data_IF_276941227870
#
_entry.id   IF_276941227870
#
_cell.length_a   1.000
_cell.length_b   1.000
_cell.length_c   1.000
_cell.angle_alpha   90.00
_cell.angle_beta   90.00
_cell.angle_gamma   90.00
#
_symmetry.space_group_name_H-M   'P 1'
#
loop_
_entity.id
_entity.type
_entity.pdbx_description
1 polymer ?
#
# COMPACT_ATOMS: atom_id res chain seq x y z
N UNK A 1 -0.25 0.25 20.47
CA UNK A 1 -1.10 1.14 20.41
C UNK A 1 -2.24 0.54 19.64
N UNK A 2 -3.73 0.54 20.06
CA UNK A 2 -4.57 0.26 19.10
C UNK A 2 -5.04 0.51 17.95
N UNK A 3 -5.16 0.44 17.01
CA UNK A 3 -5.60 0.64 15.41
C UNK A 3 -6.56 1.77 15.86
N UNK A 4 -7.29 2.49 15.00
CA UNK A 4 -8.59 3.21 15.06
C UNK A 4 -8.74 4.18 16.02
N UNK A 5 -7.36 5.14 17.04
CA UNK A 5 -7.16 6.23 17.74
C UNK A 5 -8.48 7.49 18.20
N UNK A 6 -8.94 7.20 16.81
CA UNK A 6 -9.70 8.79 16.58
C UNK A 6 -10.97 8.47 16.04
N UNK A 7 -12.21 9.27 16.42
CA UNK A 7 -13.32 9.18 15.42
C UNK A 7 -13.41 9.00 13.81
N UNK A 8 -12.33 9.67 13.03
CA UNK A 8 -11.84 9.81 11.76
C UNK A 8 -11.50 8.22 11.55
N UNK A 9 -10.72 7.47 11.99
CA UNK A 9 -10.01 6.46 11.99
C UNK A 9 -10.88 5.29 12.06
N UNK A 10 -11.78 5.75 13.12
CA UNK A 10 -13.12 4.94 13.46
C UNK A 10 -13.75 4.09 12.30
N UNK A 11 -13.91 2.86 11.72
CA UNK A 11 -14.92 2.32 10.90
C UNK A 11 -16.26 2.17 11.25
N UNK A 12 -17.07 2.82 10.63
CA UNK A 12 -18.14 2.66 10.86
C UNK A 12 -19.31 1.50 10.55
N UNK A 13 -19.35 1.52 9.17
CA UNK A 13 -20.08 0.41 8.21
C UNK A 13 -19.42 -0.60 8.09
N UNK A 14 -19.79 -1.96 8.31
CA UNK A 14 -19.19 -3.19 8.17
C UNK A 14 -18.63 -3.29 9.32
N UNK A 15 -18.64 -2.93 10.53
CA UNK A 15 -17.93 -3.22 11.88
C UNK A 15 -17.16 -4.30 11.70
N UNK A 16 -18.18 -5.70 11.88
CA UNK A 16 -17.15 -6.87 12.18
C UNK A 16 -16.11 -7.18 11.08
N UNK A 17 -15.72 -6.03 10.14
CA UNK A 17 -14.68 -6.51 9.34
C UNK A 17 -13.40 -5.69 9.28
N UNK A 18 -13.52 -5.11 10.64
CA UNK A 18 -12.40 -3.60 10.92
C UNK A 18 -11.43 -4.44 12.09
N UNK A 19 -10.00 -4.64 11.96
CA UNK A 19 -9.09 -4.85 12.75
C UNK A 19 -8.76 -4.15 13.18
N UNK A 20 -8.32 -4.45 14.49
CA UNK A 20 -7.64 -3.71 15.62
C UNK A 20 -6.28 -4.07 15.97
N UNK A 21 -5.73 -5.13 15.21
CA UNK A 21 -4.63 -5.33 15.83
C UNK A 21 -3.22 -4.53 14.83
N UNK A 22 -2.33 -4.37 15.28
CA UNK A 22 -1.48 -3.10 14.56
C UNK A 22 -0.37 -4.16 13.71
N UNK A 23 0.01 -5.35 13.76
CA UNK A 23 0.10 -6.67 13.09
C UNK A 23 -0.30 -6.81 11.68
N UNK A 24 -1.91 -6.35 11.40
CA UNK A 24 -2.44 -6.64 10.36
C UNK A 24 -2.56 -5.16 9.79
N UNK A 25 -2.04 -4.08 9.85
CA UNK A 25 -1.84 -2.83 9.53
C UNK A 25 -0.69 -3.17 8.81
N UNK A 26 0.39 -3.81 9.39
CA UNK A 26 1.84 -4.00 9.07
C UNK A 26 1.62 -5.06 7.84
N UNK A 27 1.20 -5.91 8.08
CA UNK A 27 0.83 -7.07 7.18
C UNK A 27 0.07 -6.72 5.73
N UNK A 28 -0.93 -5.28 6.12
CA UNK A 28 -1.37 -4.65 4.40
C UNK A 28 -0.58 -4.03 4.09
N UNK A 29 0.61 -3.43 4.74
CA UNK A 29 1.51 -2.51 4.12
C UNK A 29 2.68 -3.00 3.39
N UNK A 30 2.82 -4.27 4.41
CA UNK A 30 4.07 -5.03 3.95
C UNK A 30 3.56 -6.22 2.69
N UNK A 31 2.27 -6.67 2.38
CA UNK A 31 2.10 -7.10 1.07
C UNK A 31 1.92 -6.18 -0.18
N UNK A 32 1.41 -4.94 -0.31
CA UNK A 32 1.59 -3.99 -0.92
C UNK A 32 2.62 -3.13 -1.23
N UNK A 33 2.60 -2.94 -2.79
CA UNK A 33 3.46 -2.13 -3.28
C UNK A 33 3.55 -0.96 -4.11
N UNK A 34 1.82 -0.71 -4.03
CA UNK A 34 1.46 0.54 -4.22
C UNK A 34 0.55 1.06 -2.84
N UNK A 35 0.66 2.76 -2.83
CA UNK A 35 -0.18 2.92 -2.29
C UNK A 35 -0.75 4.14 -2.79
N UNK A 36 -2.09 4.99 -2.47
CA UNK A 36 -2.89 5.97 -2.80
C UNK A 36 -2.21 7.02 -1.73
N UNK A 37 -2.12 8.21 -2.07
CA UNK A 37 -1.22 9.29 -1.36
C UNK A 37 -2.69 10.21 -1.55
N UNK A 38 -3.57 11.04 -0.95
CA UNK A 38 -4.31 11.78 -0.49
C UNK A 38 -4.70 13.48 -0.09
N UNK A 39 -4.10 14.23 -0.85
CA UNK A 39 -3.99 15.43 0.08
C UNK A 39 -4.57 16.69 -1.13
N UNK A 40 -4.63 17.57 -0.45
CA UNK A 40 -5.57 18.82 -0.96
C UNK A 40 -4.69 19.88 -1.48
N UNK A 41 -4.60 19.79 -2.87
CA UNK A 41 -3.80 21.22 -3.43
C UNK A 41 -4.78 22.22 -4.03
N UNK A 42 -4.41 23.12 -3.98
CA UNK A 42 -5.32 24.39 -4.31
C UNK A 42 -6.58 24.42 -4.34
N UNK A 43 -7.07 23.86 -3.13
CA UNK A 43 -8.72 23.72 -2.59
C UNK A 43 -9.41 23.03 -2.80
N UNK A 44 -8.37 21.61 -4.00
CA UNK A 44 -9.13 20.65 -4.28
C UNK A 44 -8.31 19.08 -4.21
N UNK A 45 -8.94 18.17 -3.77
CA UNK A 45 -8.41 16.98 -3.32
C UNK A 45 -7.40 16.26 -4.94
N UNK A 46 -6.62 15.66 -4.63
CA UNK A 46 -6.12 14.72 -5.47
C UNK A 46 -5.12 13.88 -4.92
N UNK A 47 -5.72 12.31 -5.68
CA UNK A 47 -5.09 11.49 -5.22
C UNK A 47 -4.13 10.87 -6.44
N UNK A 48 -2.85 10.51 -5.79
CA UNK A 48 -2.06 9.91 -6.43
C UNK A 48 -1.26 8.70 -6.01
N UNK A 49 -1.63 7.75 -7.07
CA UNK A 49 -1.15 6.30 -6.68
C UNK A 49 1.02 6.51 -7.04
N UNK A 50 1.45 5.70 -5.45
CA UNK A 50 2.92 5.93 -5.28
C UNK A 50 3.64 5.03 -4.70
N UNK A 51 4.82 4.56 -5.02
CA UNK A 51 5.35 3.41 -4.03
C UNK A 51 5.62 3.90 -2.70
N UNK A 52 5.74 3.18 -1.69
CA UNK A 52 6.20 3.23 -0.20
C UNK A 52 7.32 2.58 0.29
N UNK A 53 7.79 2.54 1.22
CA UNK A 53 8.22 1.45 2.45
C UNK A 53 7.88 1.62 3.70
N UNK A 54 7.64 0.78 4.24
CA UNK A 54 7.92 0.96 6.06
C UNK A 54 9.10 0.53 6.94
N UNK A 55 8.65 1.15 8.21
CA UNK A 55 9.93 0.89 8.79
C UNK A 55 9.75 1.25 10.21
N UNK A 56 8.87 0.09 10.85
CA UNK A 56 8.36 0.12 12.21
C UNK A 56 6.95 0.44 11.98
N UNK A 57 6.65 1.69 12.90
CA UNK A 57 5.61 2.72 12.66
C UNK A 57 5.81 3.98 11.89
N UNK A 58 6.28 4.31 10.95
CA UNK A 58 6.82 4.76 9.57
C UNK A 58 6.27 4.34 8.61
N UNK A 59 5.71 5.01 7.80
CA UNK A 59 5.65 5.06 6.28
C UNK A 59 6.74 6.22 5.31
N UNK A 60 7.58 5.67 3.98
CA UNK A 60 8.13 7.03 3.94
C UNK A 60 7.65 6.38 2.22
N UNK A 61 7.47 7.90 2.28
CA UNK A 61 7.18 8.29 0.60
C UNK A 61 8.29 9.15 -0.34
N UNK A 62 8.64 8.67 -1.45
CA UNK A 62 9.48 9.83 -2.04
C UNK A 62 9.08 10.41 -3.86
N UNK A 63 9.21 11.23 -3.82
CA UNK A 63 9.06 11.57 -5.79
C UNK A 63 9.89 13.01 -5.72
N UNK A 64 9.96 13.57 -6.85
CA UNK A 64 10.74 15.14 -7.52
C UNK A 64 10.45 15.64 -6.32
N UNK A 65 11.36 16.54 -6.11
CA UNK A 65 11.50 18.01 -5.24
C UNK A 65 10.38 18.71 -6.01
N UNK A 66 9.84 18.59 -7.55
CA UNK A 66 9.12 19.36 -8.16
C UNK A 66 7.69 19.03 -7.83
N UNK A 67 7.76 17.69 -7.27
CA UNK A 67 6.11 16.96 -7.26
C UNK A 67 5.19 18.01 -6.31
N UNK A 68 4.45 18.51 -7.07
CA UNK A 68 2.98 19.09 -6.23
C UNK A 68 2.73 18.71 -5.53
N UNK A 69 1.96 17.70 -5.19
CA UNK A 69 1.53 16.87 -3.76
C UNK A 69 2.13 16.62 -3.05
N UNK A 70 3.57 16.24 -3.01
CA UNK A 70 4.48 16.11 -2.04
C UNK A 70 5.30 17.30 -1.66
N UNK A 71 5.18 18.73 -2.28
CA UNK A 71 5.85 19.96 -1.79
C UNK A 71 4.47 20.32 -1.01
N UNK A 72 3.10 20.21 -1.44
CA UNK A 72 2.35 20.59 -0.53
C UNK A 72 1.97 19.91 0.61
N UNK A 73 1.84 18.59 0.57
CA UNK A 73 2.32 17.30 2.03
C UNK A 73 3.10 18.09 3.01
N UNK A 74 4.56 18.54 2.54
CA UNK A 74 5.61 19.10 3.03
C UNK A 74 5.20 20.25 4.08
N UNK A 75 4.62 21.11 3.57
CA UNK A 75 4.00 22.32 4.25
C UNK A 75 3.05 21.89 5.51
N UNK A 76 2.38 20.49 5.85
CA UNK A 76 2.04 20.07 7.31
C UNK A 76 0.64 20.18 7.21
N UNK A 77 0.01 19.89 5.98
CA UNK A 77 -1.21 19.60 5.57
C UNK A 77 -1.68 18.73 5.63
N UNK A 78 -3.25 18.06 6.42
CA UNK A 78 -3.55 16.58 6.78
C UNK A 78 -2.87 15.99 5.31
N UNK A 79 -3.06 14.42 5.09
CA UNK A 79 -2.89 13.55 4.48
C UNK A 79 -3.92 12.32 4.68
N UNK A 80 -3.83 11.78 3.68
CA UNK A 80 -4.45 10.26 4.11
C UNK A 80 -3.52 8.92 2.80
N UNK A 81 -3.08 8.25 3.16
CA UNK A 81 -2.81 7.32 2.56
C UNK A 81 -3.85 5.81 2.99
N UNK A 82 -4.12 5.64 1.53
CA UNK A 82 -4.74 4.23 1.30
C UNK A 82 -4.27 3.39 0.50
N UNK A 83 -4.40 1.86 1.22
CA UNK A 83 -3.64 0.66 0.59
C UNK A 83 -4.95 -0.30 0.59
N UNK A 84 -4.70 -0.72 -0.82
CA UNK A 84 -6.19 -1.77 -1.09
C UNK A 84 -5.37 -2.90 -1.73
N UNK A 85 -5.76 -4.31 -1.06
CA UNK A 85 -5.27 -5.90 -2.24
C UNK A 85 -6.88 -6.30 -2.01
N UNK A 86 -7.03 -7.08 -3.27
CA UNK A 86 -7.75 -7.23 -3.48
C UNK A 86 -7.42 -9.00 -3.96
N UNK A 87 -8.64 -10.04 -2.98
CA UNK A 87 -8.42 -11.39 -3.30
C UNK A 87 -9.56 -12.58 -3.55
N UNK A 88 -10.20 -11.50 -4.08
CA UNK A 88 -11.41 -12.33 -4.86
C UNK A 88 -12.35 -11.10 -5.11
N UNK A 89 -13.18 -12.04 -6.12
CA UNK A 89 -14.39 -11.70 -6.08
C UNK A 89 -15.21 -12.52 -5.64
N UNK A 90 -16.82 -12.29 -4.88
CA UNK A 90 -17.99 -12.89 -4.05
C UNK A 90 -19.03 -12.99 -5.32
N UNK A 91 -19.49 -13.93 -5.39
CA UNK A 91 -20.57 -14.07 -6.17
C UNK A 91 -21.81 -14.85 -5.37
N UNK A 92 -22.77 -13.86 -5.54
CA UNK A 92 -24.00 -13.90 -4.91
C UNK A 92 -24.99 -14.44 -5.07
N UNK A 93 -26.10 -14.61 -4.77
CA UNK A 93 -27.31 -15.58 -5.41
C UNK A 93 -28.14 -14.14 -5.66
N UNK A 94 -28.27 -13.01 -4.92
CA UNK A 94 -28.70 -11.88 -5.00
C UNK A 94 -27.92 -10.49 -5.74
N UNK A 95 -27.63 -9.80 -6.59
CA UNK A 95 -27.09 -9.14 -7.09
C UNK A 95 -26.70 -7.78 -6.04
N UNK A 96 -27.32 -8.03 -5.16
CA UNK A 96 -27.17 -6.57 -3.79
C UNK A 96 -25.76 -7.41 -2.96
N UNK A 97 -25.82 -8.81 -2.75
CA UNK A 97 -24.80 -9.26 -2.37
C UNK A 97 -23.36 -9.60 -2.63
N UNK A 98 -23.51 -9.05 -4.04
CA UNK A 98 -22.14 -9.42 -4.29
C UNK A 98 -21.15 -8.10 -4.07
N UNK A 99 -19.95 -8.66 -3.86
CA UNK A 99 -18.91 -8.06 -3.17
C UNK A 99 -17.25 -8.78 -3.65
N UNK A 100 -16.15 -8.32 -2.89
CA UNK A 100 -15.36 -8.98 -3.37
C UNK A 100 -14.38 -8.92 -1.42
N UNK A 101 -13.79 -10.27 -1.54
CA UNK A 101 -12.21 -10.06 -0.49
C UNK A 101 -11.40 -9.30 -0.89
N UNK A 102 -11.03 -8.95 0.18
CA UNK A 102 -10.09 -7.38 0.50
C UNK A 102 -9.38 -7.20 1.57
N UNK A 103 -8.10 -6.97 1.41
CA UNK A 103 -7.54 -6.47 2.57
C UNK A 103 -7.52 -4.62 2.32
N UNK A 104 -7.41 -3.81 3.49
CA UNK A 104 -7.12 -2.57 3.37
C UNK A 104 -6.72 -1.47 4.82
N UNK A 105 -5.76 -0.69 3.99
CA UNK A 105 -5.17 -0.04 5.14
C UNK A 105 -5.32 1.36 4.84
N UNK A 106 -6.01 2.07 5.93
CA UNK A 106 -6.18 3.73 5.90
C UNK A 106 -5.38 4.66 6.61
N UNK A 107 -4.35 5.23 6.54
CA UNK A 107 -3.48 5.66 7.28
C UNK A 107 -3.92 7.72 7.29
N UNK A 108 -4.00 7.88 8.17
CA UNK A 108 -4.51 9.82 7.96
C UNK A 108 -3.18 10.19 9.02
N UNK A 109 -2.56 12.00 9.03
CA UNK A 109 -2.12 12.12 9.59
C UNK A 109 -1.58 13.40 9.06
N UNK A 110 -0.16 13.87 9.09
CA UNK A 110 0.57 14.86 8.58
C UNK A 110 1.70 14.37 8.55
N UNK A 111 2.17 14.29 7.36
CA UNK A 111 3.66 14.21 6.81
C UNK A 111 4.78 15.03 6.95
N UNK A 112 5.69 14.53 7.47
CA UNK A 112 7.03 15.46 7.84
C UNK A 112 8.08 14.87 6.87
N UNK A 113 8.55 16.40 6.14
CA UNK A 113 9.79 16.11 5.58
C UNK A 113 10.69 15.75 6.09
N UNK A 114 11.87 14.96 4.99
CA UNK A 114 12.60 14.39 5.95
C UNK A 114 14.14 14.87 5.13
N UNK A 115 14.52 15.94 6.00
CA UNK A 115 15.78 16.78 5.67
C UNK A 115 17.23 16.12 5.80
N UNK A 116 17.15 15.45 6.82
CA UNK A 116 18.60 14.88 7.22
C UNK A 116 18.80 13.88 6.26
N UNK A 117 20.39 14.24 6.01
CA UNK A 117 20.71 13.32 4.53
C UNK A 117 20.46 11.89 4.92
N UNK A 118 21.49 11.41 6.59
CA UNK A 118 21.69 9.71 6.93
C UNK A 118 19.96 9.38 6.70
N UNK A 119 19.38 9.83 7.34
CA UNK A 119 18.12 9.52 7.48
C UNK A 119 17.44 9.47 6.21
N UNK A 120 17.65 10.16 5.26
CA UNK A 120 16.61 10.42 3.76
C UNK A 120 17.20 9.06 3.13
N UNK A 121 18.81 8.98 3.17
CA UNK A 121 19.05 7.24 2.26
C UNK A 121 18.42 6.26 3.32
N UNK A 122 18.33 6.51 4.52
CA UNK A 122 17.65 5.46 5.12
C UNK A 122 16.54 4.98 4.61
N UNK A 123 15.34 6.08 4.42
CA UNK A 123 14.32 6.01 3.80
C UNK A 123 14.23 5.46 2.55
N UNK A 124 15.31 6.11 1.97
CA UNK A 124 15.16 5.64 0.71
C UNK A 124 15.98 4.03 0.29
N UNK A 125 16.90 3.42 1.11
CA UNK A 125 16.27 2.28 1.14
C UNK A 125 15.70 2.27 1.61
N UNK A 126 14.61 1.74 2.59
CA UNK A 126 13.63 1.09 3.05
C UNK A 126 12.44 1.44 1.89
N UNK A 127 12.16 2.29 1.27
CA UNK A 127 11.13 2.20 0.03
C UNK A 127 12.40 1.40 -1.26
N UNK A 128 13.03 1.41 -1.63
CA UNK A 128 13.83 0.49 -2.37
C UNK A 128 13.62 -0.86 -2.01
N UNK A 129 14.24 -1.08 -1.07
CA UNK A 129 14.17 -2.70 0.07
C UNK A 129 12.60 -3.34 -0.21
N UNK A 130 11.39 -2.62 0.07
CA UNK A 130 10.24 -2.64 0.05
C UNK A 130 9.90 -2.95 -0.95
N UNK A 131 10.10 -2.38 -2.21
CA UNK A 131 9.46 -2.30 -3.61
C UNK A 131 10.66 -3.76 -4.58
N UNK A 132 11.41 -3.92 -3.87
CA UNK A 132 12.59 -4.63 -4.90
C UNK A 132 13.37 -4.90 -3.69
N UNK A 133 13.06 -5.97 -2.76
CA UNK A 133 14.03 -6.63 -1.70
C UNK A 133 15.89 -6.75 -2.43
N UNK A 134 16.61 -6.42 -1.38
CA UNK A 134 18.08 -7.03 -1.85
C UNK A 134 18.72 -5.94 -3.16
N UNK A 135 18.13 -5.35 -3.65
CA UNK A 135 18.32 -4.33 -4.55
C UNK A 135 18.93 -2.82 -4.14
N UNK A 136 19.03 -2.79 -3.37
CA UNK A 136 20.03 -1.35 -2.56
C UNK A 136 21.83 -1.76 -2.36
N UNK A 137 21.87 -2.90 -2.05
CA UNK A 137 22.74 -3.64 -1.90
C UNK A 137 23.70 -3.64 -3.23
N UNK A 138 22.84 -4.26 -4.39
CA UNK A 138 22.90 -4.69 -5.63
C UNK A 138 22.88 -3.55 -6.82
N UNK A 139 22.80 -2.77 -6.51
CA UNK A 139 22.58 -1.37 -7.36
C UNK A 139 23.66 -0.28 -7.00
N UNK A 140 23.77 0.66 -7.86
CA UNK A 140 24.94 1.52 -7.58
C UNK A 140 24.33 2.56 -6.53
N UNK A 141 24.89 3.04 -5.71
CA UNK A 141 24.26 3.32 -4.39
C UNK A 141 23.83 5.10 -5.12
N UNK A 142 22.93 6.02 -4.98
CA UNK A 142 22.30 6.99 -5.44
C UNK A 142 23.74 8.12 -4.81
N UNK A 143 23.61 8.92 -5.79
CA UNK A 143 24.21 9.94 -5.88
C UNK A 143 24.17 11.24 -5.29
N UNK A 144 24.89 12.91 -4.78
CA UNK A 144 24.54 13.54 -3.94
C UNK A 144 23.55 14.45 -5.13
N UNK A 145 23.34 14.64 -6.24
CA UNK A 145 22.39 15.31 -7.22
C UNK A 145 21.60 14.63 -7.52
N UNK A 146 21.18 12.92 -7.41
CA UNK A 146 19.98 12.03 -7.64
C UNK A 146 19.10 12.71 -5.99
N UNK A 147 19.82 12.48 -5.25
CA UNK A 147 19.65 12.80 -3.53
C UNK A 147 19.18 14.23 -3.53
N UNK A 148 19.82 15.09 -4.17
CA UNK A 148 18.86 16.64 -4.20
C UNK A 148 17.95 16.89 -4.99
N UNK A 149 17.57 16.03 -5.89
CA UNK A 149 16.31 16.09 -7.22
C UNK A 149 15.15 15.16 -6.48
N UNK A 150 15.58 14.43 -5.26
CA UNK A 150 14.51 13.50 -4.54
C UNK A 150 13.54 14.46 -3.59
N UNK A 151 12.62 14.51 -3.10
CA UNK A 151 11.81 14.96 -1.81
C UNK A 151 11.28 13.05 -1.95
N UNK A 152 11.23 13.36 0.49
CA UNK A 152 10.74 11.90 1.27
C UNK A 152 10.27 12.82 2.37
N UNK A 153 9.03 11.99 2.78
CA UNK A 153 8.41 12.57 3.28
C UNK A 153 8.39 11.00 4.33
N UNK A 154 7.80 11.09 5.97
CA UNK A 154 7.59 10.35 6.45
C UNK A 154 6.20 10.44 7.36
N UNK A 155 5.59 9.50 7.29
CA UNK A 155 4.10 9.23 8.24
C UNK A 155 3.78 8.57 9.09
N UNK A 156 3.54 9.30 9.78
CA UNK A 156 3.26 7.97 11.11
C UNK A 156 2.22 7.15 11.21
N UNK A 157 2.51 5.82 11.80
CA UNK A 157 0.85 5.03 11.79
C UNK A 157 -0.12 4.65 12.61
N UNK A 158 0.01 6.13 13.79
CA UNK A 158 -0.69 6.04 14.82
C UNK A 158 -2.29 5.83 14.63
N UNK A 159 -2.92 6.92 13.58
CA UNK A 159 -4.41 7.10 13.03
C UNK A 159 -4.16 6.30 12.18
N UNK A 160 -4.57 4.88 12.34
CA UNK A 160 -4.29 3.94 11.00
C UNK A 160 -6.24 3.03 11.42
N UNK A 161 -6.46 2.93 10.26
CA UNK A 161 -7.49 1.32 10.61
C UNK A 161 -7.54 0.80 9.36
N UNK A 162 -7.88 -0.62 9.46
CA UNK A 162 -7.80 -1.53 8.76
C UNK A 162 -9.33 -2.40 9.03
N UNK A 163 -9.66 -3.00 7.46
CA UNK A 163 -11.17 -3.70 6.97
C UNK A 163 -10.08 -4.64 5.76
N UNK A 164 -11.05 -5.66 6.56
CA UNK A 164 -10.70 -7.39 5.38
C UNK A 164 -11.94 -8.21 5.68
N UNK A 165 -12.34 -8.67 4.41
CA UNK A 165 -13.50 -8.97 4.25
C UNK A 165 -12.17 -10.59 3.43
N UNK A 166 -12.76 -11.86 4.05
CA UNK A 166 -12.84 -12.67 3.61
C UNK A 166 -13.98 -13.88 3.51
N UNK A 167 -14.34 -14.81 2.97
CA UNK A 167 -14.98 -15.85 2.95
C UNK A 167 -16.65 -15.65 1.90
N UNK A 168 -17.33 -16.58 1.74
CA UNK A 168 -18.66 -16.96 0.76
C UNK A 168 -19.37 -15.49 0.97
N UNK A 169 -20.18 -15.90 -0.01
CA UNK A 169 -21.15 -14.89 -0.04
C UNK A 169 -22.28 -15.10 1.25
N UNK A 170 -22.93 -13.80 1.72
CA UNK A 170 -23.93 -13.50 2.72
C UNK A 170 -25.21 -13.32 2.39
N UNK A 171 -25.66 -14.32 1.22
CA UNK A 171 -27.05 -14.55 0.40
C UNK A 171 -27.89 -14.44 2.32
N UNK A 172 -29.18 -14.00 1.84
CA UNK A 172 -30.56 -14.70 2.81
C UNK A 172 -30.83 -15.50 2.46
N UNK A 173 -31.69 -16.07 3.86
CA UNK A 173 -31.83 -17.49 3.83
C UNK A 173 -32.86 -17.91 2.56
N UNK A 174 -33.78 -17.66 2.28
CA UNK A 174 -34.62 -17.21 1.18
C UNK A 174 -34.01 -18.04 -0.48
N UNK A 175 -33.08 -17.25 -0.55
CA UNK A 175 -32.05 -17.54 -1.94
C UNK A 175 -31.41 -18.36 -1.62
N UNK A 176 -31.26 -18.68 -0.57
CA UNK A 176 -29.90 -20.18 -0.25
C UNK A 176 -31.12 -21.16 -0.45
N UNK A 177 -32.59 -20.99 0.52
CA UNK A 177 -33.69 -22.30 -0.23
C UNK A 177 -33.70 -22.09 -1.48
N UNK A 178 -34.14 -21.26 -1.84
CA UNK A 178 -34.39 -21.38 -3.33
C UNK A 178 -33.48 -22.04 -4.43
N UNK A 179 -32.38 -22.36 -4.30
CA UNK A 179 -31.42 -22.79 -4.89
C UNK A 179 -30.99 -22.70 -6.10
N UNK A 180 -31.29 -21.65 -7.18
CA UNK A 180 -31.86 -21.34 -8.05
C UNK A 180 -30.45 -20.87 -8.69
N UNK A 181 -29.11 -20.69 -8.00
CA UNK A 181 -28.34 -19.62 -8.52
C UNK A 181 -26.97 -20.45 -7.68
N UNK A 182 -26.27 -20.34 -8.42
CA UNK A 182 -24.73 -20.80 -8.04
C UNK A 182 -24.10 -19.34 -7.27
N UNK A 183 -23.35 -19.52 -6.54
CA UNK A 183 -22.65 -18.76 -5.75
C UNK A 183 -21.36 -19.28 -4.91
N UNK A 184 -20.48 -18.34 -5.25
CA UNK A 184 -19.02 -18.72 -4.46
C UNK A 184 -18.10 -17.71 -4.27
N UNK A 185 -16.55 -17.94 -4.35
CA UNK A 185 -15.67 -16.80 -4.50
C UNK A 185 -14.87 -17.24 -5.71
N UNK A 186 -14.77 -16.33 -6.78
CA UNK A 186 -13.62 -16.52 -7.53
C UNK A 186 -11.96 -15.51 -6.89
N UNK A 187 -11.02 -17.07 -6.67
CA UNK A 187 -9.98 -15.93 -6.05
C UNK A 187 -9.30 -15.14 -7.18
N UNK A 188 -9.02 -13.94 -6.55
CA UNK A 188 -7.34 -13.46 -7.09
C UNK A 188 -6.43 -13.38 -6.68
N UNK A 189 -5.26 -13.73 -7.52
CA UNK A 189 -4.05 -14.29 -6.88
C UNK A 189 -3.17 -13.51 -7.27
N UNK A 190 -1.90 -12.81 -7.02
CA UNK A 190 -0.77 -11.76 -8.07
C UNK A 190 0.04 -13.15 -7.70
N UNK A 191 1.45 -13.16 -8.49
CA UNK A 191 2.31 -13.52 -8.14
C UNK A 191 3.17 -13.12 -9.30
N UNK A 192 4.35 -13.36 -8.80
CA UNK A 192 5.84 -12.54 -10.03
C UNK A 192 5.64 -14.08 -11.16
N UNK A 193 5.71 -13.30 -12.36
CA UNK A 193 6.18 -13.47 -13.53
C UNK A 193 7.67 -13.71 -13.62
N UNK A 194 7.85 -14.50 -15.35
CA UNK A 194 9.42 -14.85 -15.28
C UNK A 194 10.45 -13.32 -15.32
N UNK A 195 11.45 -13.84 -15.07
CA UNK A 195 11.91 -11.93 -15.03
C UNK A 195 12.13 -11.56 -16.73
N UNK A 196 12.27 -10.90 -17.02
CA UNK A 196 12.29 -10.76 -18.60
C UNK A 196 13.47 -9.42 -18.29
N UNK A 197 14.92 -10.24 -19.05
CA UNK A 197 16.03 -9.32 -19.22
C UNK A 197 15.94 -8.38 -19.93
N UNK A 198 17.05 -6.74 -19.73
CA UNK A 198 16.86 -5.68 -20.19
C UNK A 198 17.34 -5.63 -21.90
N UNK A 199 16.48 -5.56 -22.80
CA UNK A 199 17.25 -5.68 -23.83
C UNK A 199 18.74 -4.91 -24.53
N UNK A 200 19.30 -4.46 -23.28
CA UNK A 200 20.58 -3.16 -23.51
C UNK A 200 21.45 -4.39 -22.67
N UNK A 201 21.31 -5.15 -22.06
CA UNK A 201 22.08 -5.87 -21.68
C UNK A 201 23.01 -6.54 -22.65
N UNK A 202 24.57 -6.59 -22.10
CA UNK A 202 25.59 -7.05 -23.12
C UNK A 202 26.17 -8.41 -22.33
N UNK A 203 25.69 -9.50 -23.50
CA UNK A 203 26.12 -10.67 -22.68
C UNK A 203 25.37 -11.51 -21.95
N UNK A 204 25.44 -12.61 -21.97
CA UNK A 204 24.86 -13.68 -20.86
C UNK A 204 24.81 -13.34 -19.33
N UNK A 205 23.99 -13.08 -18.97
CA UNK A 205 23.65 -12.56 -17.19
C UNK A 205 22.77 -13.65 -16.86
N UNK A 206 23.28 -14.24 -15.62
CA UNK A 206 22.45 -14.80 -14.62
C UNK A 206 21.53 -13.77 -13.87
N UNK A 207 19.96 -14.11 -13.90
CA UNK A 207 19.32 -13.73 -13.02
C UNK A 207 20.22 -13.55 -11.42
N UNK A 208 19.92 -12.05 -10.37
CA UNK A 208 20.24 -12.53 -9.14
C UNK A 208 19.40 -12.97 -8.36
N UNK A 209 20.13 -13.38 -7.65
CA UNK A 209 18.97 -14.58 -6.71
C UNK A 209 18.38 -13.49 -5.76
N UNK A 210 18.59 -12.68 -5.44
CA UNK A 210 17.24 -11.59 -4.96
C UNK A 210 15.92 -11.54 -5.49
N UNK A 211 16.25 -11.98 -6.78
CA UNK A 211 15.15 -11.02 -8.01
C UNK A 211 14.48 -12.78 -8.39
N UNK A 212 15.31 -13.72 -8.40
CA UNK A 212 14.99 -15.05 -8.37
C UNK A 212 13.95 -15.82 -7.42
N UNK A 213 14.58 -15.37 -5.96
CA UNK A 213 14.30 -15.64 -5.00
C UNK A 213 13.15 -14.66 -3.95
N UNK A 214 12.36 -14.42 -5.29
CA UNK A 214 10.98 -13.31 -5.14
C UNK A 214 9.85 -14.10 -4.50
N UNK A 215 8.95 -13.96 -3.25
CA UNK A 215 7.95 -14.73 -2.85
C UNK A 215 6.70 -13.58 -3.16
#
# INVERSE_FOLDING_TARGET
MTLSPTPRSTINRGKHRAVTEREALHAVLDAALVCHLAVVVDGAPLVLPTGFGRDGDTIFLHGSTGARSLREAATGVPVCVAVTLVDGVVYARSVFDHSMNYRSAVVHGTAVPVTDPERKAHALKVLTEHIAPGSWDYARPPTAKELAATSVLALDLTEASVKIRSGPPGDEDEDVAANARWAGVLPLRTHWGEPEPDPLLVGEWAVPEHVTGRD
#
